data_IF_014942378304
#
_entry.id   IF_014942378304
#
_cell.length_a   1.000
_cell.length_b   1.000
_cell.length_c   1.000
_cell.angle_alpha   90.00
_cell.angle_beta   90.00
_cell.angle_gamma   90.00
#
_symmetry.space_group_name_H-M   'P 1'
#
loop_
_entity.id
_entity.type
_entity.pdbx_description
1 polymer ?
#
# COMPACT_ATOMS: atom_id res chain seq x y z
N UNK A 1 -5.99 13.01 24.63
CA UNK A 1 -6.71 12.74 23.56
C UNK A 1 -5.77 13.39 22.45
N UNK A 2 -5.41 14.46 22.35
CA UNK A 2 -4.84 14.79 21.52
C UNK A 2 -3.40 14.18 20.97
N UNK A 3 -2.94 13.77 22.02
CA UNK A 3 -1.49 13.12 22.01
C UNK A 3 -1.61 11.71 21.00
N UNK A 4 -2.80 11.04 21.55
CA UNK A 4 -2.73 9.50 21.01
C UNK A 4 -3.39 9.35 19.49
N UNK A 5 -3.67 10.80 19.18
CA UNK A 5 -4.03 10.77 17.88
C UNK A 5 -3.50 11.38 16.89
N UNK A 6 -2.37 12.10 17.36
CA UNK A 6 -1.06 12.35 16.38
C UNK A 6 -0.35 11.22 16.94
N UNK A 7 -0.44 10.20 17.93
CA UNK A 7 0.31 8.88 17.77
C UNK A 7 -0.04 8.06 16.98
N UNK A 8 -1.58 8.28 16.52
CA UNK A 8 -2.06 7.19 15.75
C UNK A 8 -1.44 7.91 14.19
N UNK A 9 -1.63 8.60 13.77
CA UNK A 9 -0.53 9.01 12.47
C UNK A 9 0.39 8.67 12.40
N UNK A 10 1.12 8.94 13.67
CA UNK A 10 2.63 8.67 13.35
C UNK A 10 2.74 6.91 13.12
N UNK A 11 2.06 6.37 14.28
CA UNK A 11 2.02 4.97 13.87
C UNK A 11 1.53 4.65 12.56
N UNK A 12 0.90 4.76 12.16
CA UNK A 12 0.25 4.42 10.65
C UNK A 12 1.26 4.81 9.68
N UNK A 13 2.12 6.46 10.11
CA UNK A 13 3.13 6.91 8.65
C UNK A 13 4.38 5.79 9.21
N UNK A 14 4.31 5.46 10.45
CA UNK A 14 5.79 4.61 10.58
C UNK A 14 5.51 2.78 10.15
N UNK A 15 4.06 2.38 10.16
CA UNK A 15 3.78 1.34 9.37
C UNK A 15 3.98 1.17 7.86
N UNK A 16 3.61 2.30 7.16
CA UNK A 16 3.38 2.51 5.98
C UNK A 16 5.18 2.74 5.18
N UNK A 17 6.02 3.40 6.11
CA UNK A 17 7.20 3.56 6.11
C UNK A 17 7.91 2.14 6.16
N UNK A 18 7.67 0.82 7.00
CA UNK A 18 8.41 -0.16 7.22
C UNK A 18 7.86 -1.22 5.64
N UNK A 19 6.32 -0.50 5.53
CA UNK A 19 5.91 -1.66 3.96
C UNK A 19 6.95 -1.26 2.58
N UNK A 20 6.87 0.42 2.96
CA UNK A 20 7.64 1.13 1.46
C UNK A 20 9.23 0.18 1.71
N UNK A 21 9.52 0.17 3.00
CA UNK A 21 11.43 -0.68 3.00
C UNK A 21 10.81 -2.48 2.97
N UNK A 22 9.73 -2.78 2.93
CA UNK A 22 9.53 -4.29 2.52
C UNK A 22 9.60 -4.59 0.79
N UNK A 23 8.71 -3.35 0.36
CA UNK A 23 8.20 -3.06 -1.00
C UNK A 23 9.31 -3.25 -2.07
N UNK A 24 10.57 -2.19 -1.67
CA UNK A 24 11.83 -2.30 -1.99
C UNK A 24 12.19 -2.98 -2.18
N UNK A 25 12.67 -4.07 -1.25
CA UNK A 25 12.72 -5.48 -1.21
C UNK A 25 12.53 -6.58 -1.93
N UNK A 26 10.95 -6.46 -1.98
CA UNK A 26 10.58 -7.39 -2.75
C UNK A 26 10.08 -7.08 -4.67
N UNK A 27 10.42 -5.96 -4.58
CA UNK A 27 10.20 -5.48 -5.62
C UNK A 27 11.46 -5.56 -6.45
N UNK A 28 12.71 -5.33 -5.48
CA UNK A 28 14.11 -5.97 -5.93
C UNK A 28 14.50 -6.93 -6.30
N UNK A 29 13.70 -7.97 -5.70
CA UNK A 29 13.62 -9.06 -5.77
C UNK A 29 12.95 -9.77 -6.88
N UNK A 30 11.77 -9.19 -7.75
CA UNK A 30 10.94 -9.39 -8.56
C UNK A 30 11.93 -9.19 -9.90
N UNK A 31 12.48 -8.10 -10.11
CA UNK A 31 12.91 -7.41 -10.99
C UNK A 31 14.47 -8.67 -11.84
N UNK A 32 14.97 -9.08 -10.44
CA UNK A 32 15.58 -9.97 -10.66
C UNK A 32 15.47 -11.16 -11.07
N UNK A 33 14.27 -11.88 -10.46
CA UNK A 33 13.22 -12.95 -11.33
C UNK A 33 12.66 -12.67 -12.54
N UNK A 34 12.66 -11.19 -12.75
CA UNK A 34 11.87 -10.85 -14.42
C UNK A 34 13.13 -11.07 -15.16
N UNK A 35 14.72 -10.37 -14.75
CA UNK A 35 15.12 -10.86 -15.63
C UNK A 35 15.72 -12.47 -16.05
N UNK A 36 16.12 -13.32 -15.10
CA UNK A 36 15.76 -14.77 -15.60
C UNK A 36 14.61 -15.20 -16.35
N UNK A 37 13.28 -14.75 -16.40
CA UNK A 37 12.49 -15.23 -17.35
C UNK A 37 12.60 -14.86 -19.01
N UNK A 38 13.21 -13.91 -18.51
CA UNK A 38 13.84 -13.09 -20.10
C UNK A 38 14.80 -13.56 -20.76
N UNK A 39 15.79 -14.23 -19.81
CA UNK A 39 16.94 -14.57 -20.44
C UNK A 39 16.49 -16.28 -20.54
N UNK A 40 15.79 -17.16 -19.99
CA UNK A 40 15.04 -17.81 -20.32
C UNK A 40 14.34 -18.16 -21.69
N UNK A 41 13.21 -17.17 -22.15
CA UNK A 41 13.22 -16.61 -23.20
C UNK A 41 13.58 -16.81 -24.05
N UNK A 42 14.91 -16.07 -24.09
CA UNK A 42 15.59 -15.72 -25.09
C UNK A 42 16.50 -17.13 -25.84
N UNK A 43 16.50 -17.64 -24.63
CA UNK A 43 17.42 -19.25 -25.04
C UNK A 43 15.87 -20.23 -25.73
N UNK A 44 14.95 -20.09 -25.95
CA UNK A 44 13.99 -20.23 -26.71
C UNK A 44 13.17 -21.18 -26.07
N UNK A 45 12.86 -21.03 -24.98
CA UNK A 45 11.62 -21.38 -23.59
C UNK A 45 10.20 -20.64 -24.06
N UNK A 46 9.51 -21.53 -23.96
CA UNK A 46 8.19 -21.25 -24.55
C UNK A 46 7.65 -20.83 -22.84
N UNK A 47 6.86 -19.92 -22.72
CA UNK A 47 6.32 -19.02 -21.81
C UNK A 47 6.04 -20.53 -20.62
N UNK A 48 5.25 -21.14 -21.53
CA UNK A 48 4.27 -22.40 -20.14
C UNK A 48 5.90 -23.11 -19.54
N UNK A 49 6.90 -23.83 -20.42
CA UNK A 49 7.74 -23.69 -19.78
C UNK A 49 8.67 -22.85 -18.46
N UNK A 50 8.74 -21.75 -19.21
CA UNK A 50 9.39 -21.15 -18.14
C UNK A 50 8.19 -21.01 -16.91
N UNK A 51 6.87 -20.28 -17.13
CA UNK A 51 6.02 -20.04 -15.92
C UNK A 51 5.90 -21.59 -15.02
N UNK A 52 5.56 -22.47 -15.69
CA UNK A 52 5.33 -23.79 -14.64
C UNK A 52 6.68 -24.43 -14.18
N UNK A 53 7.77 -23.81 -14.35
CA UNK A 53 9.44 -24.30 -13.81
C UNK A 53 9.76 -22.63 -12.64
N UNK A 54 8.84 -21.60 -13.00
CA UNK A 54 9.16 -20.26 -11.73
C UNK A 54 8.76 -20.91 -10.40
N UNK A 55 9.62 -20.55 -9.55
CA UNK A 55 9.52 -20.78 -8.49
C UNK A 55 8.73 -19.71 -7.68
N UNK A 56 7.47 -19.86 -6.53
CA UNK A 56 7.10 -19.09 -5.87
C UNK A 56 8.09 -17.88 -5.20
N UNK A 57 7.93 -17.15 -4.37
CA UNK A 57 6.88 -15.85 -5.35
C UNK A 57 7.14 -15.86 -6.11
N UNK A 58 5.93 -15.97 -7.33
CA UNK A 58 5.95 -15.39 -8.94
C UNK A 58 6.05 -13.90 -8.95
N UNK A 59 6.53 -13.80 -10.17
CA UNK A 59 6.54 -12.12 -10.27
C UNK A 59 5.41 -11.43 -10.14
N UNK A 60 4.10 -12.27 -10.64
CA UNK A 60 2.80 -11.24 -10.53
C UNK A 60 2.29 -11.31 -9.14
N UNK A 61 2.46 -12.90 -8.48
CA UNK A 61 2.38 -12.79 -6.76
C UNK A 61 2.79 -11.97 -6.19
N UNK A 62 4.07 -11.58 -6.13
CA UNK A 62 4.97 -10.34 -5.62
C UNK A 62 4.12 -8.86 -5.80
N UNK A 63 4.08 -8.86 -7.47
CA UNK A 63 3.54 -7.18 -7.93
C UNK A 63 1.96 -7.49 -6.98
N UNK A 64 1.54 -7.95 -7.50
CA UNK A 64 0.04 -7.78 -6.71
C UNK A 64 -0.49 -7.71 -5.36
N UNK A 65 0.52 -8.51 -4.36
CA UNK A 65 0.94 -8.30 -2.70
C UNK A 65 1.03 -6.99 -2.46
N UNK A 66 2.20 -6.67 -2.96
CA UNK A 66 2.89 -5.30 -2.59
C UNK A 66 1.64 -3.73 -2.90
N UNK A 67 0.73 -4.21 -4.45
CA UNK A 67 0.03 -3.42 -4.42
C UNK A 67 -0.96 -3.11 -3.22
N UNK A 68 -1.60 -4.47 -3.19
CA UNK A 68 -2.58 -4.49 -2.23
C UNK A 68 -2.38 -3.96 -0.57
N UNK A 69 -0.85 -4.44 0.18
CA UNK A 69 -0.48 -3.84 0.97
C UNK A 69 -0.26 -2.46 0.96
N UNK A 70 0.68 -1.68 -0.04
CA UNK A 70 0.66 -0.63 -0.55
C UNK A 70 -0.57 0.60 -0.55
N UNK A 71 -1.84 -0.33 -0.78
CA UNK A 71 -3.34 0.32 -1.35
C UNK A 71 -3.65 0.69 0.48
N UNK A 72 -3.84 -0.80 1.21
CA UNK A 72 -4.36 -0.81 2.59
C UNK A 72 -3.66 0.20 3.94
N UNK A 73 -2.41 0.26 4.02
CA UNK A 73 -1.71 0.78 4.66
C UNK A 73 -1.74 2.44 3.89
N UNK A 74 -1.54 2.62 2.93
CA UNK A 74 -1.62 4.00 2.16
C UNK A 74 -2.67 4.16 2.65
N UNK A 75 -4.23 3.96 2.52
CA UNK A 75 -5.76 4.37 2.93
C UNK A 75 -5.49 4.54 4.31
N UNK A 76 -4.98 3.58 4.92
CA UNK A 76 -4.85 3.83 6.86
C UNK A 76 -4.63 5.10 6.98
N UNK A 77 -3.24 5.04 6.63
CA UNK A 77 -2.56 6.58 7.10
C UNK A 77 -2.91 7.98 6.08
N UNK A 78 -3.43 8.05 4.97
CA UNK A 78 -4.41 8.94 4.71
C UNK A 78 -5.51 9.57 5.24
N UNK A 79 -5.90 8.61 6.32
CA UNK A 79 -7.40 8.35 7.09
C UNK A 79 -6.98 9.06 8.30
N UNK A 80 -6.03 8.40 8.83
CA UNK A 80 -5.59 9.34 10.57
C UNK A 80 -4.86 10.56 10.34
N UNK A 81 -4.14 10.78 9.09
CA UNK A 81 -3.74 11.78 8.68
C UNK A 81 -4.60 13.21 8.45
N UNK A 82 -5.76 12.93 7.78
CA UNK A 82 -7.14 13.52 7.73
C UNK A 82 -7.82 13.97 9.19
N UNK A 83 -7.67 12.61 10.16
CA UNK A 83 -8.49 12.85 11.36
C UNK A 83 -7.32 14.12 12.54
N UNK A 84 -6.17 13.39 12.23
CA UNK A 84 -4.91 14.85 12.75
C UNK A 84 -5.43 16.03 12.24
N UNK A 85 -5.34 16.15 11.40
CA UNK A 85 -5.91 17.58 10.40
C UNK A 85 -7.05 18.12 11.31
N UNK A 86 -7.99 17.70 11.30
CA UNK A 86 -9.51 17.89 11.54
C UNK A 86 -9.70 17.95 12.68
N UNK A 87 -8.62 17.66 13.94
CA UNK A 87 -8.83 18.07 15.23
C UNK A 87 -7.84 19.20 15.50
N UNK A 88 -6.92 19.67 14.30
CA UNK A 88 -6.19 21.48 14.31
C UNK A 88 -7.32 22.45 14.05
N UNK A 89 -8.75 21.57 14.29
CA UNK A 89 -9.40 22.83 13.19
C UNK A 89 -9.33 22.94 11.25
N UNK A 90 -8.40 22.05 10.98
CA UNK A 90 -8.82 22.45 9.56
C UNK A 90 -9.67 22.00 8.96
N UNK A 91 -10.50 23.04 8.02
CA UNK A 91 -11.50 22.88 7.22
C UNK A 91 -11.12 21.55 6.20
N UNK A 92 -12.52 20.81 5.94
CA UNK A 92 -12.45 19.19 5.10
C UNK A 92 -12.20 19.92 3.72
N UNK A 93 -12.76 21.06 3.32
CA UNK A 93 -12.14 22.34 1.78
C UNK A 93 -10.59 22.43 1.96
N UNK A 94 -9.90 22.41 2.57
CA UNK A 94 -8.48 23.06 2.92
C UNK A 94 -7.58 21.32 3.18
N UNK A 95 -8.23 20.62 3.40
CA UNK A 95 -7.74 19.17 3.79
C UNK A 95 -7.46 18.24 1.94
N UNK A 96 -8.94 18.81 1.63
CA UNK A 96 -8.85 18.36 0.09
C UNK A 96 -8.16 18.92 -0.83
N UNK A 97 -7.86 20.40 -0.60
CA UNK A 97 -7.12 21.03 -1.74
C UNK A 97 -5.10 20.32 -1.00
N UNK A 98 -4.86 20.23 -0.02
CA UNK A 98 -3.96 19.75 0.37
C UNK A 98 -3.40 18.39 0.09
N UNK A 99 -4.49 17.15 0.12
CA UNK A 99 -4.18 15.96 -0.06
C UNK A 99 -4.56 16.39 -1.82
N UNK A 100 -4.94 16.82 -2.56
CA UNK A 100 -5.22 17.14 -4.16
C UNK A 100 -6.19 16.24 -4.21
N UNK A 101 -7.17 16.04 -3.60
CA UNK A 101 -8.66 15.02 -3.76
C UNK A 101 -9.50 15.68 -3.46
N UNK A 102 -10.49 15.32 -4.07
CA UNK A 102 -12.20 16.17 -4.17
C UNK A 102 -12.80 16.35 -2.41
N UNK A 103 -13.59 17.13 -1.80
CA UNK A 103 -13.99 16.88 -0.95
C UNK A 103 -14.68 15.74 0.04
N UNK A 104 -15.54 15.35 -1.35
CA UNK A 104 -16.39 13.93 -0.66
C UNK A 104 -15.29 12.53 -0.31
N UNK A 105 -13.87 12.92 -1.13
CA UNK A 105 -13.07 11.86 -0.85
C UNK A 105 -12.56 12.39 0.46
N UNK A 106 -12.37 13.40 0.80
CA UNK A 106 -12.19 13.94 2.27
C UNK A 106 -13.14 13.71 3.09
N UNK A 107 -14.29 13.54 2.71
CA UNK A 107 -15.74 13.14 3.66
C UNK A 107 -15.41 11.72 3.81
N UNK A 108 -15.40 10.82 2.74
CA UNK A 108 -15.49 9.48 2.96
C UNK A 108 -14.12 8.72 4.20
N UNK A 109 -13.24 9.45 3.66
CA UNK A 109 -11.60 9.58 4.71
C UNK A 109 -12.46 9.56 5.90
N UNK A 110 -13.26 10.05 6.29
CA UNK A 110 -13.67 10.86 7.60
C UNK A 110 -15.14 10.40 8.53
N UNK A 111 -15.49 9.57 7.69
CA UNK A 111 -16.80 9.19 7.74
C UNK A 111 -16.61 7.33 7.65
N UNK A 112 -15.37 6.73 7.14
CA UNK A 112 -15.69 5.43 7.73
C UNK A 112 -15.31 4.82 8.88
N UNK A 113 -16.28 4.29 9.62
CA UNK A 113 -15.88 3.49 10.84
C UNK A 113 -14.90 2.63 10.32
N UNK A 114 -13.99 2.10 10.97
CA UNK A 114 -12.67 1.05 11.09
C UNK A 114 -13.76 -0.28 10.49
N UNK A 115 -12.76 -0.84 9.38
CA UNK A 115 -14.12 -2.10 9.15
C UNK A 115 -13.73 -2.99 10.44
N UNK A 116 -14.77 -3.75 11.17
CA UNK A 116 -14.21 -4.38 11.95
C UNK A 116 -13.52 -6.14 11.42
N UNK A 117 -12.49 -5.91 11.59
CA UNK A 117 -11.79 -7.40 11.77
C UNK A 117 -12.65 -8.14 11.40
N UNK A 118 -12.23 -8.34 9.54
CA UNK A 118 -12.97 -9.72 8.85
C UNK A 118 -12.09 -10.69 9.15
N UNK A 119 -12.17 -11.39 9.90
CA UNK A 119 -11.66 -12.76 11.09
C UNK A 119 -11.38 -13.49 9.43
N UNK A 120 -10.13 -13.75 9.61
CA UNK A 120 -9.23 -14.77 8.87
C UNK A 120 -9.79 -16.27 9.41
N UNK A 121 -10.40 -16.63 9.07
CA UNK A 121 -10.75 -18.29 8.94
C UNK A 121 -10.12 -19.07 8.49
#
# INVERSE_FOLDING_TARGET
MEREADDAAIRALLELRRALDRTVADLGAAAERADDLIAQRRRGRSWFQIVSSEKPPLVIETVTGVLDELGDLGSRFRREEALALQREDISITRIAEMFRVTRQRVSALLHTRPARDRGRT
#
